data_IF_157921247323
#
_entry.id   IF_157921247323
#
_cell.length_a   1.000
_cell.length_b   1.000
_cell.length_c   1.000
_cell.angle_alpha   90.00
_cell.angle_beta   90.00
_cell.angle_gamma   90.00
#
_symmetry.space_group_name_H-M   'P 1'
#
loop_
_entity.id
_entity.type
_entity.pdbx_description
1 polymer ?
#
# COMPACT_ATOMS: atom_id res chain seq x y z
N UNK A 1 19.53 6.79 -13.70
CA UNK A 1 18.51 6.63 -13.14
C UNK A 1 17.59 5.51 -13.72
N UNK A 2 16.57 5.71 -15.07
CA UNK A 2 16.04 5.07 -15.76
C UNK A 2 16.10 3.81 -15.86
N UNK A 3 17.45 3.44 -16.23
CA UNK A 3 17.95 2.05 -16.33
C UNK A 3 18.46 1.35 -14.65
N UNK A 4 18.73 2.23 -14.16
CA UNK A 4 18.86 1.74 -12.66
C UNK A 4 17.57 0.95 -12.15
N UNK A 5 16.62 2.04 -12.25
CA UNK A 5 15.15 1.35 -11.55
C UNK A 5 14.93 -0.10 -12.50
N UNK A 6 15.11 0.16 -13.78
CA UNK A 6 14.52 -0.89 -14.52
C UNK A 6 15.63 -2.40 -14.31
N UNK A 7 16.62 -2.13 -13.77
CA UNK A 7 17.66 -3.30 -13.32
C UNK A 7 16.93 -3.83 -12.03
N UNK A 8 16.44 -2.93 -11.50
CA UNK A 8 15.84 -3.99 -9.88
C UNK A 8 14.07 -4.51 -10.46
N UNK A 9 13.62 -4.57 -11.26
CA UNK A 9 12.60 -5.04 -11.77
C UNK A 9 12.74 -6.98 -12.28
N UNK A 10 12.35 -7.60 -11.36
CA UNK A 10 12.61 -9.12 -11.53
C UNK A 10 12.09 -9.92 -12.66
N UNK A 11 10.45 -9.50 -13.14
CA UNK A 11 9.88 -9.88 -13.98
C UNK A 11 10.32 -9.09 -15.21
N UNK A 12 10.61 -10.31 -16.12
CA UNK A 12 10.60 -9.51 -17.53
C UNK A 12 9.53 -9.02 -18.34
N UNK A 13 8.59 -10.30 -18.21
CA UNK A 13 7.34 -9.45 -18.68
C UNK A 13 7.06 -7.92 -18.75
N UNK A 14 6.99 -7.92 -17.28
CA UNK A 14 6.39 -6.82 -16.65
C UNK A 14 7.23 -5.75 -16.95
N UNK A 15 9.20 -5.51 -16.74
CA UNK A 15 9.81 -5.03 -17.02
C UNK A 15 9.64 -4.31 -18.91
N UNK A 16 9.34 -5.49 -19.38
CA UNK A 16 9.00 -5.13 -21.02
C UNK A 16 7.71 -4.31 -21.02
N UNK A 17 6.62 -4.71 -20.42
CA UNK A 17 5.40 -4.12 -20.41
C UNK A 17 5.99 -2.51 -20.06
N UNK A 18 6.58 -1.92 -19.14
CA UNK A 18 6.69 -0.81 -19.02
C UNK A 18 7.82 0.06 -19.90
N UNK A 19 8.56 -0.96 -20.38
CA UNK A 19 9.33 -0.46 -21.47
C UNK A 19 8.63 -0.25 -22.90
N UNK A 20 7.56 -0.51 -22.90
CA UNK A 20 6.55 -0.40 -24.04
C UNK A 20 7.41 -1.54 -25.25
N UNK A 21 7.39 -2.68 -24.61
CA UNK A 21 8.41 -3.42 -25.38
C UNK A 21 7.34 -4.77 -26.13
N UNK A 22 6.85 -4.65 -27.47
CA UNK A 22 6.26 -5.90 -28.15
C UNK A 22 6.18 -7.45 -27.15
N UNK A 23 5.21 -8.06 -26.73
CA UNK A 23 5.32 -9.41 -26.26
C UNK A 23 4.60 -9.74 -26.57
N UNK A 24 3.99 -11.14 -26.67
CA UNK A 24 2.66 -11.91 -27.22
C UNK A 24 2.03 -11.99 -25.52
N UNK A 25 2.32 -11.94 -24.34
CA UNK A 25 1.38 -12.37 -23.65
C UNK A 25 1.94 -11.29 -22.51
N UNK A 26 0.56 -10.44 -22.14
CA UNK A 26 0.83 -8.96 -21.18
C UNK A 26 1.49 -9.81 -19.51
N UNK A 27 2.05 -8.90 -18.97
CA UNK A 27 1.98 -9.52 -17.23
C UNK A 27 0.86 -9.47 -16.97
N UNK A 28 0.24 -9.56 -15.81
CA UNK A 28 -0.85 -9.91 -15.15
C UNK A 28 -0.24 -9.31 -13.66
N UNK A 29 -1.07 -8.44 -12.75
CA UNK A 29 -1.34 -8.23 -11.62
C UNK A 29 -2.99 -7.55 -11.67
N UNK A 30 -3.41 -7.18 -10.27
CA UNK A 30 -4.62 -6.72 -10.25
C UNK A 30 -4.61 -5.95 -8.59
N UNK A 31 -4.86 -4.73 -8.50
CA UNK A 31 -4.34 -3.56 -7.91
C UNK A 31 -5.18 -4.21 -6.48
N UNK A 32 -6.75 -4.91 -6.36
CA UNK A 32 -7.07 -5.65 -4.85
C UNK A 32 -7.19 -7.26 -5.45
N UNK A 33 -5.66 -8.18 -5.85
CA UNK A 33 -5.16 -9.25 -6.04
C UNK A 33 -5.37 -10.23 -4.19
N UNK A 34 -5.14 -9.04 -3.35
CA UNK A 34 -5.79 -9.71 -2.23
C UNK A 34 -6.93 -8.88 -1.40
N UNK A 35 -8.32 -9.99 -1.90
CA UNK A 35 -9.46 -9.16 -1.96
C UNK A 35 -10.72 -10.43 -1.15
N UNK A 36 -11.72 -9.52 -1.04
CA UNK A 36 -12.94 -10.31 -0.57
C UNK A 36 -13.32 -11.50 -1.14
N UNK A 37 -12.88 -11.60 -2.65
CA UNK A 37 -12.79 -12.92 -3.41
C UNK A 37 -12.04 -14.36 -3.03
N UNK A 38 -11.08 -13.87 -2.24
CA UNK A 38 -9.64 -14.89 -2.29
C UNK A 38 -10.54 -15.03 -0.65
N UNK A 39 -9.97 -16.44 -0.78
CA UNK A 39 -10.37 -17.57 0.39
C UNK A 39 -9.78 -16.96 1.07
N UNK A 40 -8.64 -17.51 1.08
CA UNK A 40 -7.33 -17.04 2.32
C UNK A 40 -7.32 -15.95 3.00
N UNK A 41 -7.36 -14.58 2.40
CA UNK A 41 -7.78 -13.44 2.76
C UNK A 41 -8.48 -13.58 4.08
N UNK A 42 -9.95 -13.83 3.45
CA UNK A 42 -11.42 -14.04 3.92
C UNK A 42 -11.07 -14.62 5.57
N UNK A 43 -10.04 -16.10 5.28
CA UNK A 43 -9.65 -16.82 6.41
C UNK A 43 -8.90 -15.88 7.80
N UNK A 44 -8.23 -15.18 7.34
CA UNK A 44 -7.16 -14.15 7.91
C UNK A 44 -8.15 -13.19 8.32
N UNK A 45 -8.84 -12.70 7.65
CA UNK A 45 -10.12 -11.39 8.45
C UNK A 45 -10.97 -12.02 9.62
N UNK A 46 -11.35 -13.17 9.51
CA UNK A 46 -11.56 -14.19 10.92
C UNK A 46 -11.18 -14.00 11.98
N UNK A 47 -9.49 -13.29 11.96
CA UNK A 47 -8.78 -13.94 12.87
C UNK A 47 -8.41 -12.62 13.71
N UNK A 48 -7.69 -11.66 12.59
CA UNK A 48 -7.69 -10.15 12.50
C UNK A 48 -8.25 -8.99 11.69
N UNK A 49 -8.13 -7.89 12.20
CA UNK A 49 -8.96 -6.62 12.18
C UNK A 49 -7.41 -5.88 10.65
N UNK A 50 -8.32 -5.17 9.62
CA UNK A 50 -7.62 -5.06 8.45
C UNK A 50 -6.17 -3.73 8.88
N UNK A 51 -6.14 -3.02 9.91
CA UNK A 51 -5.41 -2.41 10.75
C UNK A 51 -4.39 -3.67 11.09
N UNK A 52 -4.68 -4.94 11.98
CA UNK A 52 -3.46 -5.81 11.86
C UNK A 52 -2.82 -6.23 10.92
N UNK A 53 -3.59 -6.57 9.51
CA UNK A 53 -3.39 -7.46 8.32
C UNK A 53 -2.18 -6.11 7.45
N UNK A 54 -2.56 -4.71 8.13
CA UNK A 54 -1.56 -3.75 7.31
C UNK A 54 -0.40 -3.66 8.39
N UNK A 55 -0.45 -3.56 9.66
CA UNK A 55 0.66 -2.81 10.62
C UNK A 55 1.46 -3.81 11.27
N UNK A 56 1.05 -5.05 10.68
CA UNK A 56 1.81 -6.51 11.49
C UNK A 56 2.83 -7.16 10.04
N UNK A 57 4.12 -6.42 10.33
CA UNK A 57 4.64 -6.88 8.54
C UNK A 57 4.55 -8.49 8.50
N UNK A 58 4.58 -9.54 9.08
CA UNK A 58 4.08 -11.16 8.83
C UNK A 58 3.03 -11.15 7.94
N UNK A 59 2.34 -10.12 8.87
CA UNK A 59 0.57 -10.59 8.29
C UNK A 59 0.43 -9.59 7.01
N UNK A 60 0.86 -8.80 6.65
CA UNK A 60 1.06 -8.02 5.20
C UNK A 60 1.55 -8.73 4.32
N UNK A 61 2.70 -9.29 4.79
CA UNK A 61 3.48 -10.59 3.83
C UNK A 61 2.94 -11.60 3.50
N UNK A 62 1.78 -12.28 4.69
CA UNK A 62 1.16 -13.43 4.35
C UNK A 62 -0.25 -13.26 3.24
N UNK A 63 -0.80 -11.81 3.35
CA UNK A 63 -1.62 -11.51 2.38
C UNK A 63 -1.63 -11.14 1.03
N UNK A 64 -0.13 -10.53 1.46
CA UNK A 64 0.71 -10.71 -0.22
C UNK A 64 1.06 -11.23 -1.05
N UNK A 65 1.04 -12.57 -0.72
CA UNK A 65 1.91 -14.15 -1.12
C UNK A 65 0.70 -14.92 -1.00
N UNK A 66 -0.65 -14.53 -0.84
CA UNK A 66 -1.60 -15.46 -1.17
C UNK A 66 -1.78 -15.79 -2.52
N UNK A 67 -2.54 -14.32 -3.13
CA UNK A 67 -2.95 -14.13 -4.30
C UNK A 67 -1.35 -14.96 -5.66
N UNK A 68 -0.34 -14.90 -5.57
CA UNK A 68 0.85 -15.17 -6.18
C UNK A 68 1.13 -16.98 -6.02
N UNK A 69 0.39 -17.03 -4.41
CA UNK A 69 0.61 -18.34 -5.06
C UNK A 69 -0.84 -19.19 -5.22
N UNK A 70 -1.86 -18.39 -5.47
CA UNK A 70 -3.06 -19.27 -6.18
C UNK A 70 -3.34 -18.87 -7.29
N UNK A 71 -2.72 -17.94 -7.52
CA UNK A 71 -2.77 -17.17 -9.15
C UNK A 71 -1.33 -16.98 -10.25
N UNK A 72 -0.45 -17.28 -9.33
CA UNK A 72 0.49 -16.97 -10.51
C UNK A 72 1.01 -15.85 -11.10
N UNK A 73 0.42 -14.86 -10.49
CA UNK A 73 0.18 -13.33 -10.89
C UNK A 73 1.86 -12.81 -11.19
N UNK A 74 2.09 -12.19 -12.15
CA UNK A 74 3.84 -11.60 -12.64
C UNK A 74 4.08 -10.55 -11.35
N UNK A 75 3.31 -9.96 -10.47
CA UNK A 75 3.94 -9.16 -9.52
C UNK A 75 2.91 -9.47 -8.29
N UNK A 76 3.78 -9.20 -7.32
CA UNK A 76 3.10 -8.87 -5.80
C UNK A 76 2.68 -7.05 -5.60
N UNK A 77 1.42 -6.77 -5.08
CA UNK A 77 1.70 -5.43 -4.41
C UNK A 77 1.08 -5.55 -3.08
N UNK A 78 2.22 -5.03 -2.48
CA UNK A 78 2.13 -4.34 -0.83
C UNK A 78 0.60 -4.77 -0.15
N UNK A 79 -0.13 -5.50 0.35
CA UNK A 79 -0.95 -5.17 1.51
C UNK A 79 -0.81 -4.21 2.63
N UNK A 80 -1.27 -3.40 2.03
CA UNK A 80 -1.06 -1.56 3.16
C UNK A 80 -2.60 -0.93 2.71
N UNK A 81 -2.54 0.72 3.39
CA UNK A 81 -3.53 1.45 3.27
C UNK A 81 -2.53 2.98 2.59
N UNK A 82 -3.38 3.50 2.20
CA UNK A 82 -2.63 5.04 1.56
C UNK A 82 -2.87 6.41 2.61
N UNK A 83 -3.35 6.01 3.69
CA UNK A 83 -4.09 6.49 4.49
C UNK A 83 -3.15 6.76 5.95
N UNK A 84 -2.20 6.14 5.66
CA UNK A 84 -1.34 5.86 7.20
C UNK A 84 -0.27 7.54 7.01
N UNK A 85 0.10 7.68 6.44
CA UNK A 85 0.29 9.42 6.28
C UNK A 85 -0.86 10.48 6.99
N UNK A 86 -1.73 9.84 7.28
CA UNK A 86 -3.20 11.40 7.92
C UNK A 86 -2.92 10.61 8.95
N UNK A 87 -2.92 9.23 9.63
CA UNK A 87 -2.71 8.89 10.66
C UNK A 87 -1.69 9.32 11.37
N UNK A 88 -0.36 9.45 10.94
CA UNK A 88 0.86 10.08 11.57
C UNK A 88 0.76 11.45 11.90
N UNK A 89 0.08 12.23 10.76
CA UNK A 89 -0.25 13.84 11.40
C UNK A 89 -1.58 13.62 12.52
N UNK A 90 -1.54 12.56 13.21
CA UNK A 90 -2.47 12.99 14.55
C UNK A 90 -4.05 12.52 14.57
N UNK A 91 -4.19 12.62 13.24
CA UNK A 91 -5.75 12.37 12.47
C UNK A 91 -6.74 11.35 13.35
N UNK A 92 -6.01 10.53 14.08
CA UNK A 92 -6.99 8.83 14.46
C UNK A 92 -7.55 8.19 13.55
N UNK A 93 -6.45 7.38 12.56
CA UNK A 93 -7.27 6.83 11.60
C UNK A 93 -7.96 5.36 12.60
N UNK A 94 -9.12 4.67 11.91
CA UNK A 94 -9.94 3.92 12.52
C UNK A 94 -10.45 3.02 11.03
N UNK A 95 -10.97 1.36 11.13
CA UNK A 95 -11.22 1.00 9.60
C UNK A 95 -12.30 0.08 9.89
N UNK A 96 -13.76 1.02 10.31
CA UNK A 96 -15.23 0.16 10.50
C UNK A 96 -16.50 1.08 10.30
N UNK A 97 -16.66 0.40 8.91
CA UNK A 97 -16.65 -0.81 8.33
C UNK A 97 -15.40 -0.24 7.26
N UNK A 98 -14.87 1.50 7.12
CA UNK A 98 -14.08 1.89 6.19
C UNK A 98 -13.10 2.82 6.96
N UNK A 99 -12.67 3.82 6.29
CA UNK A 99 -11.75 4.52 6.62
C UNK A 99 -12.43 5.32 7.14
N UNK A 100 -12.25 5.86 8.58
CA UNK A 100 -13.05 7.10 9.85
C UNK A 100 -11.48 7.66 10.07
N UNK A 101 -11.29 9.01 10.51
CA UNK A 101 -11.28 9.82 11.03
C UNK A 101 -11.66 10.32 12.34
N UNK A 102 -10.73 10.63 13.44
CA UNK A 102 -11.73 10.79 14.49
C UNK A 102 -10.86 12.33 14.79
N UNK A 103 -10.50 12.86 13.95
CA UNK A 103 -10.05 14.78 13.61
C UNK A 103 -9.80 15.06 12.14
N UNK A 104 -10.31 16.20 12.20
CA UNK A 104 -10.05 16.97 10.69
C UNK A 104 -8.38 17.42 10.95
N UNK A 105 -8.32 17.43 9.61
CA UNK A 105 -7.02 18.06 9.14
C UNK A 105 -6.75 19.40 9.96
N UNK A 106 -5.90 19.65 10.63
CA UNK A 106 -5.35 21.31 10.80
C UNK A 106 -4.30 21.65 10.55
N UNK A 107 -4.13 23.08 10.46
CA UNK A 107 -2.77 23.54 10.37
C UNK A 107 -1.77 23.74 11.52
N UNK A 108 -2.13 23.06 12.47
CA UNK A 108 -0.98 22.89 13.85
C UNK A 108 -0.37 21.26 13.39
N UNK A 109 -1.25 20.73 12.92
CA UNK A 109 -0.77 19.42 12.41
C UNK A 109 0.44 19.42 11.30
N UNK A 110 -0.40 20.15 10.60
CA UNK A 110 1.28 20.43 9.45
C UNK A 110 2.76 21.37 9.65
N UNK A 111 2.34 21.67 10.71
CA UNK A 111 3.27 23.06 11.17
C UNK A 111 4.24 22.07 12.47
N UNK A 112 4.72 20.90 12.59
CA UNK A 112 4.96 19.79 13.42
C UNK A 112 5.74 18.76 12.65
N UNK A 113 5.66 18.68 11.22
CA UNK A 113 6.01 17.67 10.91
C UNK A 113 7.85 17.40 10.87
N UNK A 114 8.18 16.35 11.17
CA UNK A 114 9.58 15.39 11.54
C UNK A 114 9.51 14.50 10.22
N UNK A 115 10.38 14.63 9.72
CA UNK A 115 10.52 13.19 8.80
C UNK A 115 11.07 12.31 9.31
N UNK A 116 12.05 12.45 10.27
CA UNK A 116 12.88 10.64 10.83
C UNK A 116 11.48 10.56 11.61
N UNK A 117 10.52 11.25 12.29
CA UNK A 117 9.64 10.35 13.36
C UNK A 117 8.67 9.83 12.05
N UNK A 118 8.08 10.22 10.88
CA UNK A 118 7.52 9.70 9.92
C UNK A 118 8.54 8.46 9.32
N UNK A 119 9.62 8.09 9.23
CA UNK A 119 10.37 6.87 9.28
C UNK A 119 10.21 6.08 9.94
N UNK A 120 10.13 6.38 11.37
CA UNK A 120 9.86 5.64 12.21
C UNK A 120 8.80 5.00 12.37
N UNK A 121 7.92 5.71 12.22
CA UNK A 121 6.53 5.58 12.14
C UNK A 121 5.84 4.58 10.99
N UNK A 122 6.26 4.87 9.77
CA UNK A 122 6.38 3.44 9.18
C UNK A 122 7.06 2.29 8.48
N UNK A 123 7.87 2.10 9.84
CA UNK A 123 9.07 0.92 9.88
C UNK A 123 8.13 -0.19 9.48
N UNK A 124 6.56 -0.44 10.08
CA UNK A 124 6.11 -1.88 9.97
C UNK A 124 6.07 -2.13 8.36
N UNK A 125 6.09 -1.25 7.26
CA UNK A 125 5.88 -0.83 6.05
C UNK A 125 7.22 -1.42 5.16
N UNK A 126 8.31 -0.97 5.72
CA UNK A 126 9.41 -1.77 5.55
C UNK A 126 9.62 -3.38 5.61
N UNK A 127 9.38 -3.18 6.83
CA UNK A 127 9.64 -4.82 7.36
C UNK A 127 8.76 -5.80 6.59
N UNK A 128 7.70 -5.34 6.40
CA UNK A 128 6.70 -6.15 5.02
C UNK A 128 7.22 -6.34 4.13
N UNK A 129 7.71 -4.66 3.63
CA UNK A 129 8.43 -5.05 2.37
C UNK A 129 9.81 -5.99 2.35
N UNK A 130 10.56 -6.15 3.21
CA UNK A 130 11.64 -7.30 2.83
C UNK A 130 11.09 -7.85 3.31
N UNK A 131 10.13 -9.15 4.29
CA UNK A 131 9.77 -9.62 4.35
C UNK A 131 9.00 -10.23 3.24
N UNK A 132 8.51 -9.71 2.05
CA UNK A 132 7.71 -10.04 0.80
C UNK A 132 9.13 -10.55 0.05
N UNK A 133 10.04 -9.57 -0.17
CA UNK A 133 10.35 -9.50 -1.17
C UNK A 133 11.85 -10.70 -1.06
N UNK A 134 12.24 -11.34 0.17
CA UNK A 134 12.47 -12.10 0.62
C UNK A 134 12.14 -13.64 0.02
N UNK A 135 10.76 -13.78 0.41
CA UNK A 135 9.80 -14.50 0.27
C UNK A 135 9.49 -14.78 -1.18
N UNK A 136 8.79 -13.72 -1.83
CA UNK A 136 8.70 -13.96 -3.06
C UNK A 136 9.73 -14.28 -4.33
N UNK A 137 9.39 -15.42 -5.09
CA UNK A 137 10.04 -16.26 -6.32
C UNK A 137 10.75 -14.75 -7.21
N UNK A 138 11.99 -14.55 -7.48
CA UNK A 138 12.58 -13.91 -7.85
C UNK A 138 12.47 -13.33 -9.32
N UNK A 139 11.58 -14.23 -10.00
CA UNK A 139 10.74 -13.70 -11.41
C UNK A 139 9.84 -13.09 -11.48
N UNK A 140 9.22 -12.99 -10.16
CA UNK A 140 8.22 -12.01 -10.06
C UNK A 140 8.39 -10.46 -9.33
N UNK A 141 7.82 -9.44 -9.67
CA UNK A 141 7.76 -8.08 -9.19
C UNK A 141 7.41 -8.18 -8.24
N UNK A 142 7.41 -6.60 -7.18
CA UNK A 142 6.97 -5.96 -6.22
C UNK A 142 6.67 -4.48 -6.39
N UNK A 143 5.19 -4.70 -6.48
CA UNK A 143 4.69 -3.35 -6.50
C UNK A 143 4.77 -2.77 -4.98
N UNK A 144 5.13 -1.07 -4.91
CA UNK A 144 4.84 -0.34 -3.79
C UNK A 144 3.73 0.70 -4.12
N UNK A 145 2.93 1.02 -3.23
CA UNK A 145 2.28 2.13 -3.91
C UNK A 145 2.24 3.50 -2.79
N UNK A 146 1.67 4.43 -3.40
CA UNK A 146 1.09 5.70 -1.90
C UNK A 146 -0.15 6.25 -2.20
N UNK A 147 -0.56 7.22 -1.33
CA UNK A 147 -1.49 8.08 -1.57
C UNK A 147 -0.71 9.12 -2.21
N UNK A 148 -1.57 9.42 -3.76
CA UNK A 148 -1.46 11.04 -4.20
C UNK A 148 -1.86 12.31 -3.20
N UNK A 149 -1.22 13.46 -3.71
CA UNK A 149 -1.10 14.41 -2.80
C UNK A 149 -3.06 14.90 -2.78
N UNK A 150 -3.42 14.97 -3.82
CA UNK A 150 -5.01 15.55 -3.94
C UNK A 150 -5.92 14.59 -3.28
N UNK A 151 -5.66 13.05 -3.34
CA UNK A 151 -6.57 11.81 -2.75
C UNK A 151 -6.20 12.17 -1.32
N UNK A 152 -5.14 12.13 -0.79
CA UNK A 152 -4.92 12.52 0.49
C UNK A 152 -5.60 13.71 1.23
N UNK A 153 -5.27 14.15 0.56
CA UNK A 153 -6.28 16.09 1.03
C UNK A 153 -7.47 15.64 0.94
N UNK A 154 -8.20 15.05 0.08
CA UNK A 154 -9.91 14.82 -0.05
C UNK A 154 -9.60 14.21 0.78
N UNK A 155 -9.44 13.25 1.45
CA UNK A 155 -9.75 12.47 2.76
C UNK A 155 -9.17 13.05 3.63
N UNK A 156 -8.31 13.73 4.30
CA UNK A 156 -8.10 15.03 5.16
C UNK A 156 -9.31 16.14 5.54
N UNK A 157 -9.90 16.31 4.46
CA UNK A 157 -10.97 17.34 4.70
C UNK A 157 -12.29 16.63 4.23
N UNK A 158 -12.69 15.56 4.38
CA UNK A 158 -13.74 14.82 4.31
C UNK A 158 -14.90 14.85 5.25
N UNK A 159 -14.65 15.33 6.00
CA UNK A 159 -15.56 15.63 7.49
C UNK A 159 -15.65 16.92 7.60
N UNK A 160 -15.16 17.64 7.00
CA UNK A 160 -15.31 19.34 6.65
C UNK A 160 -15.89 20.09 5.38
N UNK A 161 -16.93 20.17 4.98
CA UNK A 161 -17.30 20.72 3.85
C UNK A 161 -16.28 22.24 3.46
N UNK A 162 -15.63 21.68 2.43
CA UNK A 162 -14.19 23.06 2.28
C UNK A 162 -15.17 24.26 2.30
N UNK A 163 -15.41 25.12 3.69
CA UNK A 163 -15.92 26.05 3.83
C UNK A 163 -14.89 27.50 3.31
N UNK A 164 -15.62 28.24 2.11
CA UNK A 164 -14.25 28.88 1.04
C UNK A 164 -13.00 29.71 1.75
N UNK A 165 -12.99 29.49 3.23
CA UNK A 165 -11.51 29.97 3.72
C UNK A 165 -10.51 29.64 3.67
N UNK A 166 -10.34 28.19 2.82
CA UNK A 166 -9.11 27.41 2.96
C UNK A 166 -8.00 27.69 1.07
N UNK A 167 -8.74 29.15 0.59
CA UNK A 167 -8.09 29.43 -0.85
C UNK A 167 -7.57 30.26 -0.27
#
# INVERSE_FOLDING_TARGET
MEQEILSRIYNQSFSNALLKVDQAVPPIWMMRQAGRYHNHYQQLKQKYTFEQLCREPELACEVTLGPIQEFDFDAAILFSDILFPLDFLGMGLSFSPGPVFEKNLSRSMLDNIHLDAFEEYIQFQHLALQNIRSSLPQNKSLIGFTGGPITLYHFAVRNNPITDNLL
#
